data_IF_132602919052
#
_entry.id   IF_132602919052
#
_cell.length_a   1.000
_cell.length_b   1.000
_cell.length_c   1.000
_cell.angle_alpha   90.00
_cell.angle_beta   90.00
_cell.angle_gamma   90.00
#
_symmetry.space_group_name_H-M   'P 1'
#
loop_
_entity.id
_entity.type
_entity.pdbx_description
1 polymer ?
#
# COMPACT_ATOMS: atom_id res chain seq x y z
N UNK A 1 -24.02 1.36 -15.90
CA UNK A 1 -23.89 1.79 -16.79
C UNK A 1 -22.65 2.47 -16.96
N UNK A 2 -21.83 1.83 -17.78
CA UNK A 2 -19.82 2.37 -17.33
C UNK A 2 -19.79 3.80 -18.51
N UNK A 3 -19.90 4.77 -17.99
CA UNK A 3 -19.83 6.36 -18.63
C UNK A 3 -18.40 6.06 -19.56
N UNK A 4 -18.12 5.72 -20.97
CA UNK A 4 -17.10 6.10 -21.74
C UNK A 4 -17.03 7.36 -21.71
N UNK A 5 -16.02 7.73 -21.43
CA UNK A 5 -15.74 9.26 -22.03
C UNK A 5 -14.65 9.04 -23.27
N UNK A 6 -15.11 9.91 -24.24
CA UNK A 6 -14.43 9.78 -25.70
C UNK A 6 -13.05 10.35 -25.46
N UNK A 7 -11.94 9.40 -24.96
CA UNK A 7 -10.51 10.00 -25.36
C UNK A 7 -10.08 10.37 -26.55
N UNK A 8 -9.77 11.76 -26.37
CA UNK A 8 -9.05 12.76 -27.30
C UNK A 8 -8.03 12.30 -26.88
N UNK A 9 -6.81 11.26 -27.75
CA UNK A 9 -5.90 10.77 -27.71
C UNK A 9 -5.34 11.13 -29.12
N UNK A 10 -4.51 12.45 -28.49
CA UNK A 10 -3.67 12.89 -29.37
C UNK A 10 -2.23 11.46 -29.71
N UNK A 11 -2.15 10.95 -30.33
CA UNK A 11 -0.83 9.50 -30.75
C UNK A 11 0.57 10.37 -29.55
N UNK A 12 0.38 9.45 -28.93
CA UNK A 12 1.53 9.60 -28.23
C UNK A 12 2.71 8.81 -29.14
N UNK A 13 4.03 9.40 -29.50
CA UNK A 13 4.97 8.80 -30.11
C UNK A 13 5.17 7.67 -29.25
N UNK A 14 4.90 6.13 -30.29
CA UNK A 14 5.56 4.80 -29.79
C UNK A 14 6.70 4.97 -29.18
N UNK A 15 7.86 5.99 -28.98
CA UNK A 15 9.07 5.75 -28.61
C UNK A 15 9.40 6.96 -27.28
N UNK A 16 8.16 7.14 -26.14
CA UNK A 16 8.47 7.59 -25.32
C UNK A 16 8.41 6.45 -24.29
N UNK A 17 9.89 6.11 -23.80
CA UNK A 17 9.91 5.30 -22.49
C UNK A 17 9.77 5.83 -21.39
N UNK A 18 8.67 5.51 -20.89
CA UNK A 18 8.05 6.31 -19.60
C UNK A 18 8.63 5.32 -18.35
N UNK A 19 9.98 5.43 -17.90
CA UNK A 19 10.39 4.68 -16.96
C UNK A 19 10.37 5.14 -15.44
N UNK A 20 9.35 4.79 -14.54
CA UNK A 20 9.26 5.34 -13.22
C UNK A 20 10.50 5.13 -11.95
N UNK A 21 10.50 6.66 -11.86
CA UNK A 21 11.50 6.42 -11.12
C UNK A 21 12.07 5.37 -9.91
N UNK A 22 13.19 4.97 -9.82
CA UNK A 22 13.61 3.95 -8.87
C UNK A 22 14.47 4.12 -7.80
N UNK A 23 14.46 4.32 -6.74
CA UNK A 23 15.65 4.43 -5.81
C UNK A 23 16.18 3.05 -5.11
N UNK A 24 17.23 3.15 -5.24
CA UNK A 24 18.03 2.27 -4.64
C UNK A 24 18.12 2.73 -3.31
N UNK A 25 17.92 2.26 -1.87
CA UNK A 25 18.20 2.31 -0.76
C UNK A 25 18.91 1.59 -0.17
N UNK A 26 20.13 0.81 -0.94
CA UNK A 26 21.53 -0.51 -0.71
C UNK A 26 22.48 0.42 -0.03
N UNK A 27 22.78 0.47 1.33
CA UNK A 27 23.73 1.19 2.08
C UNK A 27 23.91 2.49 2.37
N UNK A 28 22.68 3.53 2.03
CA UNK A 28 22.07 4.60 2.49
C UNK A 28 22.57 4.89 4.34
N UNK A 29 22.35 3.72 5.23
CA UNK A 29 22.41 3.89 6.23
C UNK A 29 23.97 3.78 6.10
N UNK A 30 24.85 3.26 5.74
CA UNK A 30 26.66 2.94 6.23
C UNK A 30 27.37 4.04 5.39
N UNK A 31 26.80 4.46 4.18
CA UNK A 31 27.09 5.41 2.94
C UNK A 31 27.13 6.52 3.09
N UNK A 32 27.60 7.78 3.34
CA UNK A 32 27.09 8.82 3.43
C UNK A 32 26.63 9.49 1.85
N UNK A 33 27.50 9.15 1.03
CA UNK A 33 26.91 9.51 -0.05
C UNK A 33 26.15 9.39 -0.75
N UNK A 34 25.99 7.85 -0.63
CA UNK A 34 24.67 6.80 -1.02
C UNK A 34 23.45 7.57 -0.58
N UNK A 35 23.44 7.94 0.53
CA UNK A 35 22.28 8.83 1.27
C UNK A 35 21.78 9.91 0.75
N UNK A 36 22.89 10.76 0.09
CA UNK A 36 22.86 12.17 -0.15
C UNK A 36 22.20 12.03 -1.53
N UNK A 37 22.94 10.78 -2.40
CA UNK A 37 22.28 10.75 -3.27
C UNK A 37 20.97 10.33 -3.72
N UNK A 38 20.28 9.48 -2.39
CA UNK A 38 18.91 8.66 -2.76
C UNK A 38 18.09 10.04 -2.43
N UNK A 39 18.27 10.94 -1.46
CA UNK A 39 17.71 12.11 -0.87
C UNK A 39 17.50 12.85 -2.13
N UNK A 40 18.57 13.13 -2.85
CA UNK A 40 18.06 13.67 -4.05
C UNK A 40 17.24 13.43 -5.04
N UNK A 41 17.04 11.94 -5.07
CA UNK A 41 16.41 11.33 -6.21
C UNK A 41 15.29 11.16 -5.62
N UNK A 42 14.75 11.09 -4.04
CA UNK A 42 13.68 11.19 -3.81
C UNK A 42 12.98 12.20 -3.68
N UNK A 43 13.80 13.40 -3.62
CA UNK A 43 13.74 15.35 -3.84
C UNK A 43 12.53 15.59 -5.38
N UNK A 44 13.43 14.81 -6.50
CA UNK A 44 13.28 14.89 -7.46
C UNK A 44 12.18 14.19 -8.23
N UNK A 45 12.09 13.17 -7.71
CA UNK A 45 10.63 11.91 -7.80
C UNK A 45 9.30 12.47 -7.29
N UNK A 46 9.60 13.13 -5.83
CA UNK A 46 8.85 14.00 -5.38
C UNK A 46 8.32 15.46 -6.57
N UNK A 47 8.79 15.97 -7.35
CA UNK A 47 8.88 17.38 -7.58
C UNK A 47 8.08 16.86 -9.18
N UNK A 48 8.29 15.97 -9.79
CA UNK A 48 8.77 15.98 -11.18
C UNK A 48 7.87 14.76 -11.59
N UNK A 49 7.51 13.63 -10.49
CA UNK A 49 6.50 12.75 -10.66
C UNK A 49 5.54 12.15 -9.66
N UNK A 50 5.80 12.89 -8.51
CA UNK A 50 4.86 12.56 -7.61
C UNK A 50 4.70 11.21 -6.76
N UNK A 51 5.16 10.06 -7.40
CA UNK A 51 5.64 8.59 -7.28
C UNK A 51 6.72 8.20 -7.60
N UNK A 52 7.35 7.05 -7.22
CA UNK A 52 8.55 5.97 -7.36
C UNK A 52 8.58 5.04 -6.78
N UNK A 53 9.23 3.96 -7.03
CA UNK A 53 9.24 3.03 -6.82
C UNK A 53 10.76 3.01 -5.76
N UNK A 54 10.90 2.02 -4.63
CA UNK A 54 12.07 1.87 -3.86
C UNK A 54 12.71 0.16 -3.91
N UNK A 55 13.42 0.07 -4.27
CA UNK A 55 14.47 -1.09 -3.86
C UNK A 55 15.91 -1.45 -2.51
N UNK A 56 16.00 -2.58 -2.38
CA UNK A 56 16.54 -2.47 -0.85
C UNK A 56 16.21 -1.56 0.15
N UNK A 57 14.90 -2.07 0.39
CA UNK A 57 14.11 -1.29 1.69
C UNK A 57 14.38 -1.75 3.02
N UNK A 58 15.53 -2.64 2.90
CA UNK A 58 15.40 -3.80 4.26
C UNK A 58 14.54 -4.06 4.83
N UNK A 59 13.11 -4.34 3.87
CA UNK A 59 12.48 -5.50 4.30
C UNK A 59 12.35 -6.55 3.84
N UNK A 60 12.37 -7.94 4.73
CA UNK A 60 12.74 -8.68 3.97
C UNK A 60 11.98 -9.52 3.28
N UNK A 61 11.98 -10.21 2.03
CA UNK A 61 10.72 -10.77 0.76
C UNK A 61 10.27 -11.77 1.39
N UNK A 62 10.30 -12.57 2.44
CA UNK A 62 9.42 -13.44 3.60
C UNK A 62 8.11 -12.63 3.55
N UNK A 63 8.62 -11.47 4.26
CA UNK A 63 7.34 -10.95 5.43
C UNK A 63 6.34 -10.33 4.15
N UNK A 64 7.00 -9.87 3.08
CA UNK A 64 6.01 -9.31 1.79
C UNK A 64 5.47 -10.47 1.64
N UNK A 65 5.69 -11.94 1.24
CA UNK A 65 5.25 -13.01 0.33
C UNK A 65 3.97 -13.55 1.66
N UNK A 66 4.32 -13.26 2.89
CA UNK A 66 3.09 -13.82 3.97
C UNK A 66 2.05 -12.47 4.02
N UNK A 67 2.70 -11.55 4.01
CA UNK A 67 1.67 -9.92 3.75
C UNK A 67 1.06 -10.70 2.21
N UNK A 68 1.20 -10.72 1.52
CA UNK A 68 0.30 -11.32 0.38
C UNK A 68 -0.20 -12.69 0.68
N UNK A 69 0.28 -13.36 1.33
CA UNK A 69 -0.50 -14.58 1.86
C UNK A 69 -1.61 -13.93 2.45
N UNK A 70 -1.74 -13.61 3.30
CA UNK A 70 -2.51 -13.34 4.25
C UNK A 70 -3.65 -12.99 4.05
N UNK A 71 -3.41 -11.50 3.22
CA UNK A 71 -4.51 -10.94 2.44
C UNK A 71 -5.26 -11.63 1.29
N UNK A 72 -4.72 -12.46 1.03
CA UNK A 72 -4.96 -13.30 0.06
C UNK A 72 -6.32 -14.28 0.42
N UNK A 73 -5.57 -15.59 1.12
CA UNK A 73 -6.40 -16.29 2.64
C UNK A 73 -7.53 -15.59 2.93
N UNK A 74 -7.40 -14.26 3.26
CA UNK A 74 -8.52 -13.43 3.63
C UNK A 74 -10.17 -13.40 2.81
N UNK A 75 -9.54 -12.45 1.57
CA UNK A 75 -10.38 -13.34 0.41
C UNK A 75 -10.72 -14.25 -0.08
N UNK A 76 -10.32 -15.39 0.40
CA UNK A 76 -10.56 -16.55 0.02
C UNK A 76 -11.17 -17.28 0.83
N UNK A 77 -12.08 -16.83 2.13
CA UNK A 77 -12.01 -17.37 2.94
C UNK A 77 -13.71 -16.98 2.69
N UNK A 78 -14.81 -18.00 3.27
CA UNK A 78 -16.40 -18.00 3.25
C UNK A 78 -17.10 -16.80 3.53
N UNK A 79 -18.03 -15.99 2.41
CA UNK A 79 -18.37 -14.52 2.84
C UNK A 79 -19.11 -14.46 3.95
N UNK A 80 -19.53 -15.64 4.84
CA UNK A 80 -20.12 -15.49 6.17
C UNK A 80 -19.47 -15.19 7.11
N UNK A 81 -18.35 -15.54 6.84
CA UNK A 81 -16.65 -15.09 8.04
C UNK A 81 -16.65 -13.91 7.36
N UNK A 82 -16.62 -13.49 6.02
CA UNK A 82 -15.73 -12.10 5.48
C UNK A 82 -16.74 -11.03 6.30
N UNK A 83 -18.11 -11.25 5.66
CA UNK A 83 -19.56 -10.56 6.09
C UNK A 83 -19.30 -10.29 7.75
N UNK A 84 -18.47 -10.93 9.03
CA UNK A 84 -18.42 -10.21 10.09
C UNK A 84 -17.59 -9.04 10.22
N UNK A 85 -16.25 -9.09 9.29
CA UNK A 85 -15.33 -7.57 9.23
C UNK A 85 -16.52 -6.64 8.20
N UNK A 86 -17.59 -6.81 7.55
CA UNK A 86 -18.09 -5.75 6.97
C UNK A 86 -18.74 -4.35 7.76
N UNK A 87 -17.82 -3.67 7.51
CA UNK A 87 -18.14 -2.23 8.18
C UNK A 87 -18.37 -0.72 7.15
N UNK A 88 -18.74 0.05 6.88
CA UNK A 88 -18.84 1.47 6.61
C UNK A 88 -18.37 2.62 7.50
N UNK A 89 -18.21 2.33 8.50
CA UNK A 89 -17.93 2.68 10.12
C UNK A 89 -16.72 3.17 9.73
N UNK A 90 -15.85 4.49 9.47
CA UNK A 90 -14.70 4.46 9.41
C UNK A 90 -13.96 4.59 10.91
N UNK A 91 -14.62 4.73 12.09
CA UNK A 91 -13.90 4.81 13.28
C UNK A 91 -13.62 2.80 13.73
N UNK A 92 -13.50 2.13 13.04
CA UNK A 92 -13.03 0.68 13.15
C UNK A 92 -11.55 0.56 12.45
N UNK A 93 -11.08 0.04 13.04
CA UNK A 93 -9.26 0.06 13.25
C UNK A 93 -9.09 -1.44 12.02
N UNK A 94 -10.39 -2.23 12.05
CA UNK A 94 -10.01 -3.08 11.29
C UNK A 94 -11.59 -3.29 10.83
N UNK A 95 -11.78 -2.97 9.09
CA UNK A 95 -12.44 -3.31 8.33
C UNK A 95 -12.75 -3.52 7.48
N UNK A 96 -13.57 -4.90 6.70
CA UNK A 96 -14.10 -5.28 5.05
C UNK A 96 -14.90 -4.14 4.67
N UNK A 97 -15.18 -4.31 3.88
CA UNK A 97 -16.25 -3.17 2.67
C UNK A 97 -15.93 -3.46 1.11
N UNK A 98 -16.76 -2.53 0.57
CA UNK A 98 -16.71 -2.72 -0.80
C UNK A 98 -17.09 -1.11 -1.30
N UNK A 99 -16.78 -0.49 -2.16
CA UNK A 99 -16.82 0.91 -2.68
C UNK A 99 -17.02 1.88 -1.55
N UNK A 100 -15.87 2.26 -1.14
CA UNK A 100 -15.79 2.89 -0.06
C UNK A 100 -16.12 4.06 0.13
N UNK A 101 -16.41 4.61 -1.30
CA UNK A 101 -17.19 6.16 -1.69
C UNK A 101 -18.35 6.22 -1.97
N UNK A 102 -19.17 5.02 -2.62
CA UNK A 102 -20.19 4.68 -2.69
C UNK A 102 -21.32 6.00 -3.49
N UNK A 103 -21.28 6.63 -2.15
CA UNK A 103 -22.70 7.67 -1.79
C UNK A 103 -21.78 9.11 -2.53
N UNK A 104 -20.68 8.88 -2.39
CA UNK A 104 -19.68 10.58 -3.38
C UNK A 104 -19.54 10.38 -4.70
N UNK A 105 -19.28 9.37 -4.68
CA UNK A 105 -18.79 9.22 -6.23
C UNK A 105 -20.06 8.81 -7.63
N UNK A 106 -19.51 8.97 -8.95
CA UNK A 106 -20.63 8.93 -9.95
C UNK A 106 -20.70 7.56 -10.13
N UNK A 107 -19.63 6.78 -9.79
CA UNK A 107 -19.37 4.94 -10.04
C UNK A 107 -19.22 4.45 -9.08
N UNK A 108 -19.50 3.39 -8.95
CA UNK A 108 -19.00 2.11 -8.04
C UNK A 108 -17.55 1.38 -8.78
N UNK A 109 -16.56 1.37 -8.09
CA UNK A 109 -15.32 0.65 -8.15
C UNK A 109 -15.69 -0.92 -8.33
N UNK A 110 -14.78 -1.41 -8.92
CA UNK A 110 -14.80 -3.19 -9.22
C UNK A 110 -14.01 -3.33 -8.22
N UNK A 111 -13.58 -3.16 -6.80
CA UNK A 111 -12.84 -3.51 -6.03
C UNK A 111 -13.81 -3.59 -4.10
N UNK A 112 -13.16 -4.92 -3.68
CA UNK A 112 -13.35 -5.32 -2.02
C UNK A 112 -11.77 -4.97 -1.78
N UNK A 113 -12.10 -4.60 -0.40
CA UNK A 113 -11.12 -4.66 0.56
C UNK A 113 -10.89 -4.50 1.77
N UNK A 114 -9.61 -5.05 2.54
CA UNK A 114 -9.53 -4.73 3.87
C UNK A 114 -9.06 -3.90 4.17
N UNK A 115 -8.93 -3.16 5.58
CA UNK A 115 -8.29 -1.89 6.13
C UNK A 115 -8.07 -2.42 7.80
N UNK A 116 -6.53 -1.70 7.90
CA UNK A 116 -6.00 -1.89 9.10
C UNK A 116 -5.53 -0.68 9.20
N UNK A 117 -6.00 -0.07 10.34
CA UNK A 117 -5.89 1.66 10.78
C UNK A 117 -4.86 1.58 12.25
N UNK A 118 -3.28 1.50 12.28
CA UNK A 118 -2.65 1.44 13.23
C UNK A 118 -2.18 3.04 13.91
N UNK A 119 -3.17 4.12 13.51
CA UNK A 119 -3.00 5.20 14.20
C UNK A 119 -3.97 5.63 15.58
N UNK A 120 -3.61 6.42 16.47
CA UNK A 120 -2.41 6.61 17.29
C UNK A 120 -1.58 5.34 17.86
N UNK A 121 -2.58 4.15 17.58
CA UNK A 121 -2.45 2.51 18.28
C UNK A 121 -2.74 1.50 17.33
N UNK A 122 -2.13 0.33 17.14
CA UNK A 122 -2.45 -0.69 16.20
C UNK A 122 -3.75 -1.51 16.89
N UNK A 123 -5.01 -1.86 15.77
CA UNK A 123 -5.95 -2.47 16.85
C UNK A 123 -5.31 -3.69 17.42
N UNK A 124 -6.33 -4.15 18.09
CA UNK A 124 -6.38 -5.35 18.82
C UNK A 124 -5.88 -6.93 18.09
N UNK A 125 -5.13 -7.48 18.77
CA UNK A 125 -4.64 -8.57 17.65
C UNK A 125 -5.89 -9.80 17.50
N UNK A 126 -7.25 -9.10 18.45
CA UNK A 126 -8.53 -10.09 18.74
C UNK A 126 -9.14 -9.58 17.18
N UNK A 127 -8.89 -7.79 16.76
CA UNK A 127 -9.84 -7.26 15.73
C UNK A 127 -9.13 -7.80 14.70
N UNK A 128 -8.29 -8.15 14.14
CA UNK A 128 -7.67 -8.85 12.83
C UNK A 128 -8.05 -10.11 12.76
N UNK A 129 -8.32 -10.81 11.68
CA UNK A 129 -8.36 -11.64 11.23
C UNK A 129 -7.21 -13.18 11.09
N UNK A 130 -7.56 -13.81 11.67
CA UNK A 130 -6.68 -15.09 12.23
C UNK A 130 -5.57 -14.85 11.15
N UNK A 131 -6.01 -15.57 9.77
CA UNK A 131 -5.10 -15.50 8.92
C UNK A 131 -4.25 -14.38 8.12
N UNK A 132 -4.66 -13.22 8.98
CA UNK A 132 -3.74 -11.98 9.03
C UNK A 132 -2.82 -11.53 10.42
N UNK A 133 -3.11 -12.21 11.16
CA UNK A 133 -2.62 -11.97 12.43
C UNK A 133 -0.46 -12.04 12.40
N UNK A 134 -0.51 -13.12 11.64
CA UNK A 134 1.20 -13.05 11.53
C UNK A 134 1.57 -11.87 11.07
N UNK A 135 1.05 -10.92 10.51
CA UNK A 135 1.47 -9.57 9.75
C UNK A 135 1.47 -8.65 11.23
N UNK A 136 1.07 -8.58 12.19
CA UNK A 136 0.99 -8.08 13.41
C UNK A 136 2.05 -7.81 14.38
N UNK A 137 2.62 -9.34 14.49
CA UNK A 137 4.04 -10.07 15.23
C UNK A 137 5.20 -10.18 14.80
N UNK A 138 5.49 -9.34 13.49
CA UNK A 138 6.88 -8.87 12.65
C UNK A 138 7.03 -7.76 13.55
N UNK A 139 8.49 -7.74 14.46
CA UNK A 139 8.85 -6.46 14.91
C UNK A 139 9.44 -5.50 13.60
N UNK A 140 8.61 -4.74 13.39
CA UNK A 140 8.91 -3.53 12.60
C UNK A 140 9.61 -2.85 13.85
N UNK A 141 10.84 -3.17 13.87
CA UNK A 141 11.93 -2.28 14.48
C UNK A 141 11.97 -0.72 14.10
N UNK A 142 10.94 0.00 14.51
CA UNK A 142 10.90 1.68 14.36
C UNK A 142 12.12 2.31 14.54
N UNK A 143 12.95 1.59 14.99
CA UNK A 143 14.01 2.51 15.91
C UNK A 143 15.36 3.23 14.81
N UNK A 144 15.08 2.69 13.44
CA UNK A 144 15.90 3.50 12.65
C UNK A 144 15.22 4.63 11.63
N UNK A 145 14.06 5.35 12.07
CA UNK A 145 13.44 6.26 11.35
C UNK A 145 13.60 7.45 12.29
N UNK A 146 14.16 7.35 13.42
CA UNK A 146 13.81 9.31 14.07
C UNK A 146 15.49 9.64 14.39
N UNK A 147 16.19 9.69 12.94
CA UNK A 147 17.60 10.09 12.76
C UNK A 147 17.37 10.69 11.04
N UNK A 148 15.83 11.49 10.42
CA UNK A 148 15.94 12.50 9.40
C UNK A 148 16.13 13.74 10.15
#
# INVERSE_FOLDING_TARGET
>A
MFHHVKDNTETIPSNLKFHVPTIDLKDVNTNLSMRVEALDKITRACKEWGFFQIVNHGIGVEVLDEMLHGIRRFHELDDEVKKTFYSRDRSKKVRYFSNGSLFRDLAANWRDSIAFFSSPHPPNPEEIPAVCRYLSNTNFNGNNFNSL
#
